data_IF_993725267028
#
_entry.id   IF_993725267028
#
_cell.length_a   1.000
_cell.length_b   1.000
_cell.length_c   1.000
_cell.angle_alpha   90.00
_cell.angle_beta   90.00
_cell.angle_gamma   90.00
#
_symmetry.space_group_name_H-M   'P 1'
#
loop_
_entity.id
_entity.type
_entity.pdbx_description
1 polymer ?
#
# COMPACT_ATOMS: atom_id res chain seq x y z
N UNK A 1 -9.15 5.43 -16.16
CA UNK A 1 -9.44 7.25 -15.48
C UNK A 1 -9.38 7.47 -14.44
N UNK A 2 -9.11 8.33 -14.25
CA UNK A 2 -8.53 8.48 -12.62
C UNK A 2 -10.08 8.97 -12.11
N UNK A 3 -10.73 8.39 -10.89
CA UNK A 3 -11.80 8.96 -10.31
C UNK A 3 -11.53 10.32 -10.10
N UNK A 4 -12.95 10.77 -10.40
CA UNK A 4 -12.61 12.34 -9.78
C UNK A 4 -12.79 13.10 -8.40
N UNK A 5 -12.53 11.91 -7.45
CA UNK A 5 -12.77 12.30 -6.01
C UNK A 5 -11.60 13.50 -5.52
N UNK A 6 -10.66 13.23 -6.30
CA UNK A 6 -9.83 14.78 -5.90
C UNK A 6 -9.65 16.03 -6.76
N UNK A 7 -10.58 16.58 -7.64
CA UNK A 7 -10.87 17.44 -8.74
C UNK A 7 -12.11 18.04 -8.24
N UNK A 8 -12.51 18.18 -7.44
CA UNK A 8 -13.51 19.49 -7.15
C UNK A 8 -12.96 20.70 -7.15
N UNK A 9 -12.99 21.85 -7.99
CA UNK A 9 -12.14 22.55 -8.17
C UNK A 9 -13.00 23.97 -7.49
N UNK A 10 -13.87 23.61 -6.44
CA UNK A 10 -14.49 23.99 -5.10
C UNK A 10 -13.70 23.82 -4.04
N UNK A 11 -13.45 22.80 -3.68
CA UNK A 11 -12.74 22.75 -2.62
C UNK A 11 -11.63 23.00 -2.46
N UNK A 12 -11.11 24.05 -1.27
CA UNK A 12 -9.94 24.85 -0.23
C UNK A 12 -9.07 23.30 -0.70
N UNK A 13 -7.45 23.91 -0.83
CA UNK A 13 -6.79 22.50 -0.79
C UNK A 13 -6.21 22.23 0.66
N UNK A 14 -7.23 21.15 0.83
CA UNK A 14 -7.32 20.71 1.86
C UNK A 14 -6.27 19.76 2.11
N UNK A 15 -5.91 19.06 3.72
CA UNK A 15 -4.61 17.99 3.99
C UNK A 15 -4.56 17.25 2.54
N UNK A 16 -5.38 16.29 2.86
CA UNK A 16 -5.72 15.00 1.79
C UNK A 16 -5.10 15.40 -0.25
N UNK A 17 -5.84 16.47 -0.08
CA UNK A 17 -5.26 16.84 -1.73
C UNK A 17 -3.65 17.06 -1.58
N UNK A 18 -3.10 17.57 -0.66
CA UNK A 18 -1.84 18.33 -0.41
C UNK A 18 -1.26 16.74 -0.53
N UNK A 19 -1.28 16.28 0.23
CA UNK A 19 -0.70 15.02 0.41
C UNK A 19 -0.76 14.05 -0.52
N UNK A 20 -1.88 13.48 -1.39
CA UNK A 20 -1.43 13.19 -2.25
C UNK A 20 -0.85 13.60 -3.88
N UNK A 21 -0.54 15.06 -3.79
CA UNK A 21 0.15 15.93 -4.90
C UNK A 21 1.93 15.15 -4.51
N UNK A 22 1.89 15.42 -3.20
CA UNK A 22 3.93 15.21 -2.72
C UNK A 22 3.78 13.43 -3.25
N UNK A 23 2.97 12.12 -2.91
CA UNK A 23 3.01 11.17 -2.79
C UNK A 23 3.31 10.81 -4.41
N UNK A 24 2.49 11.59 -5.24
CA UNK A 24 2.02 11.90 -7.02
C UNK A 24 3.75 12.47 -7.04
N UNK A 25 4.11 13.55 -6.67
CA UNK A 25 5.57 13.79 -7.47
C UNK A 25 6.47 12.80 -6.99
N UNK A 26 6.40 11.98 -5.71
CA UNK A 26 7.41 11.12 -5.30
C UNK A 26 7.65 9.69 -5.99
N UNK A 27 6.53 9.61 -6.45
CA UNK A 27 5.95 8.58 -7.44
C UNK A 27 7.02 8.69 -9.02
N UNK A 28 5.81 9.65 -9.50
CA UNK A 28 6.70 10.42 -10.93
C UNK A 28 8.19 10.47 -10.80
N UNK A 29 8.42 10.73 -9.52
CA UNK A 29 9.97 11.12 -9.65
C UNK A 29 11.45 9.53 -9.85
N UNK A 30 10.44 8.59 -9.73
CA UNK A 30 10.57 7.31 -9.37
C UNK A 30 10.33 6.33 -10.71
N UNK A 31 9.41 7.04 -11.77
CA UNK A 31 8.87 6.49 -12.57
C UNK A 31 8.21 5.60 -12.61
N UNK A 32 7.33 5.79 -11.49
CA UNK A 32 6.04 4.60 -10.59
C UNK A 32 4.82 5.51 -11.25
N UNK A 33 3.64 4.88 -11.79
CA UNK A 33 2.40 4.89 -12.09
C UNK A 33 1.56 4.93 -11.33
N UNK A 34 0.39 5.70 -10.73
CA UNK A 34 -0.71 5.65 -10.10
C UNK A 34 -1.82 5.17 -10.61
N UNK A 35 -2.64 4.44 -10.81
CA UNK A 35 -3.80 4.30 -11.12
C UNK A 35 -5.06 3.73 -10.25
N UNK A 36 -6.20 3.74 -10.89
CA UNK A 36 -7.50 3.98 -10.43
C UNK A 36 -8.33 2.60 -10.84
N UNK A 37 -8.83 1.55 -9.84
CA UNK A 37 -9.76 0.81 -10.31
C UNK A 37 -11.10 0.82 -9.76
N UNK A 38 -11.79 0.40 -10.08
CA UNK A 38 -13.35 -0.03 -9.03
C UNK A 38 -13.79 -1.38 -8.92
N UNK A 39 -12.40 -2.29 -9.66
CA UNK A 39 -12.92 -3.28 -9.70
C UNK A 39 -11.80 -4.87 -9.31
N UNK A 40 -10.63 -3.55 -8.84
CA UNK A 40 -9.81 -4.73 -7.86
C UNK A 40 -9.20 -4.26 -6.67
N UNK A 41 -9.03 -4.74 -5.77
CA UNK A 41 -8.08 -4.25 -4.70
C UNK A 41 -6.75 -3.55 -4.98
N UNK A 42 -6.12 -2.72 -4.42
CA UNK A 42 -5.35 -2.29 -3.90
C UNK A 42 -3.97 -3.48 -4.57
N UNK A 43 -2.64 -3.15 -4.90
CA UNK A 43 -1.50 -3.90 -5.66
C UNK A 43 -0.29 -2.75 -6.18
N UNK A 44 0.24 -3.88 -6.25
CA UNK A 44 1.86 -3.19 -6.88
C UNK A 44 2.06 -4.26 -8.02
N UNK A 45 2.26 -3.53 -8.93
CA UNK A 45 2.81 -4.48 -10.54
C UNK A 45 4.55 -3.67 -10.49
N UNK A 46 5.01 -4.71 -9.86
CA UNK A 46 6.49 -4.07 -10.47
C UNK A 46 7.15 -3.83 -11.79
N UNK A 47 6.65 -5.15 -12.19
CA UNK A 47 7.46 -5.20 -13.98
C UNK A 47 6.78 -3.87 -15.02
N UNK A 48 5.51 -3.98 -14.55
CA UNK A 48 4.45 -2.30 -14.70
C UNK A 48 5.60 -0.89 -14.33
N UNK A 49 5.92 -1.25 -13.29
CA UNK A 49 6.16 0.24 -12.33
C UNK A 49 5.12 1.22 -11.84
N UNK A 50 3.48 0.15 -11.45
CA UNK A 50 2.67 0.35 -11.42
C UNK A 50 2.03 0.22 -9.87
N UNK A 51 1.35 1.08 -9.55
CA UNK A 51 0.83 1.18 -8.06
C UNK A 51 -0.75 1.20 -8.91
N UNK A 52 -1.59 -0.08 -8.13
CA UNK A 52 -3.79 0.39 -8.84
C UNK A 52 -4.25 0.49 -7.15
N UNK A 53 -5.10 1.36 -7.28
CA UNK A 53 -5.24 1.40 -5.74
C UNK A 53 -7.10 1.78 -5.94
N UNK A 54 -7.93 0.69 -5.06
CA UNK A 54 -9.51 0.69 -5.19
C UNK A 54 -10.48 1.61 -4.93
N UNK A 55 -10.83 2.40 -6.48
CA UNK A 55 -11.67 3.71 -6.44
C UNK A 55 -12.71 3.82 -5.54
N UNK A 56 -13.57 2.92 -4.93
CA UNK A 56 -14.49 2.98 -4.43
C UNK A 56 -14.36 2.77 -2.73
N UNK A 57 -13.28 3.38 -2.13
CA UNK A 57 -12.69 3.23 -0.98
C UNK A 57 -12.51 5.17 -0.90
N UNK A 58 -12.90 5.52 0.36
CA UNK A 58 -12.83 6.88 1.11
C UNK A 58 -11.37 7.53 0.79
N UNK A 59 -11.22 8.24 0.32
CA UNK A 59 -10.00 9.67 -0.06
C UNK A 59 -8.97 9.26 0.92
N UNK A 60 -9.31 9.31 2.23
CA UNK A 60 -8.18 9.30 3.49
C UNK A 60 -7.43 7.65 3.21
N UNK A 61 -8.77 6.85 3.12
CA UNK A 61 -8.46 4.93 2.98
C UNK A 61 -7.00 4.63 1.60
N UNK A 62 -7.69 5.56 0.62
CA UNK A 62 -7.23 5.33 -0.67
C UNK A 62 -5.38 6.11 -0.32
N UNK A 63 -5.35 7.29 0.05
CA UNK A 63 -3.76 7.22 0.43
C UNK A 63 -3.47 6.61 1.41
N UNK A 64 -3.60 5.89 2.16
CA UNK A 64 -3.11 5.02 3.25
C UNK A 64 -2.80 3.23 2.46
N UNK A 65 -3.65 2.95 1.38
CA UNK A 65 -3.64 1.91 0.33
C UNK A 65 -2.39 2.74 0.10
N UNK A 66 -1.86 3.54 -0.78
CA UNK A 66 -0.63 4.22 -1.52
C UNK A 66 0.19 4.31 -0.58
N UNK A 67 0.62 4.20 0.29
CA UNK A 67 1.69 4.62 1.43
C UNK A 67 1.72 3.27 1.75
N UNK A 68 0.73 1.85 1.97
CA UNK A 68 0.96 0.49 2.25
C UNK A 68 1.66 0.29 0.72
N UNK A 69 1.55 0.40 -0.54
CA UNK A 69 1.93 0.33 -1.53
C UNK A 69 3.45 0.66 -1.70
N UNK A 70 3.25 1.97 -1.65
CA UNK A 70 5.02 2.30 -1.58
C UNK A 70 6.04 1.44 -0.53
N UNK A 71 5.14 1.21 0.80
CA UNK A 71 5.83 0.65 1.51
C UNK A 71 6.54 -0.78 0.88
N UNK A 72 5.80 -1.75 0.29
CA UNK A 72 6.35 -2.55 -0.64
C UNK A 72 6.91 -2.31 -1.72
N UNK A 73 7.27 -0.94 -2.47
CA UNK A 73 8.22 -0.74 -3.45
C UNK A 73 9.25 -0.46 -2.57
N UNK A 74 9.29 -0.11 -1.15
CA UNK A 74 10.90 0.41 -0.31
C UNK A 74 11.22 -0.89 -0.11
N UNK A 75 10.44 -1.90 0.24
CA UNK A 75 10.80 -2.82 0.69
C UNK A 75 11.80 -4.12 -0.13
N UNK A 76 11.27 -3.93 -1.43
CA UNK A 76 11.37 -4.69 -2.71
C UNK A 76 12.63 -4.18 -3.21
N UNK A 77 12.71 -3.47 -2.90
CA UNK A 77 14.12 -2.46 -3.52
C UNK A 77 15.57 -1.95 -2.18
N UNK A 78 15.08 -3.17 -1.54
CA UNK A 78 16.13 -2.87 -0.32
C UNK A 78 17.01 -4.10 -0.84
N UNK A 79 18.33 -4.15 -0.45
CA UNK A 79 19.30 -5.39 -0.58
C UNK A 79 19.00 -6.78 -0.35
N UNK A 80 18.54 -6.79 1.12
CA UNK A 80 18.14 -8.30 1.79
C UNK A 80 17.08 -9.25 1.54
N UNK A 81 16.10 -8.37 0.57
CA UNK A 81 14.54 -8.24 0.59
C UNK A 81 14.45 -10.00 -0.04
N UNK A 82 15.42 -10.35 -0.92
CA UNK A 82 15.30 -11.48 -1.76
C UNK A 82 15.52 -13.02 -0.40
N UNK A 83 16.60 -12.54 0.14
CA UNK A 83 16.81 -13.63 1.54
C UNK A 83 15.74 -13.25 2.48
N UNK A 84 14.87 -12.06 2.72
CA UNK A 84 14.11 -12.46 3.97
C UNK A 84 12.85 -12.87 3.50
N UNK A 85 12.43 -12.17 2.11
CA UNK A 85 11.29 -12.73 1.41
C UNK A 85 11.34 -13.91 0.48
N UNK A 86 11.97 -14.64 0.58
CA UNK A 86 11.80 -15.81 -0.73
C UNK A 86 10.91 -16.19 -0.82
N UNK A 87 10.54 -16.42 0.30
CA UNK A 87 9.13 -17.44 0.26
C UNK A 87 7.60 -16.48 0.65
N UNK A 88 7.90 -15.69 0.43
CA UNK A 88 6.29 -14.71 0.26
C UNK A 88 5.57 -14.74 -0.45
N UNK A 89 4.60 -14.78 -0.12
CA UNK A 89 3.09 -14.35 -1.10
C UNK A 89 2.32 -13.13 -1.05
N UNK A 90 3.19 -11.66 -0.62
CA UNK A 90 2.55 -10.56 -0.11
C UNK A 90 1.81 -10.11 -1.82
N UNK A 91 1.97 -10.56 -2.58
CA UNK A 91 1.76 -9.72 -3.91
C UNK A 91 0.61 -11.14 -5.04
N UNK A 92 0.03 -12.16 -4.09
CA UNK A 92 -0.77 -12.79 -4.74
C UNK A 92 -1.51 -13.04 -3.93
N UNK A 93 -2.91 -12.70 -4.62
CA UNK A 93 -4.45 -13.14 -3.78
C UNK A 93 -4.58 -14.01 -3.47
N UNK A 94 -5.41 -14.23 -1.94
CA UNK A 94 -5.75 -15.18 -1.11
C UNK A 94 -6.25 -16.43 -1.89
N UNK A 95 -6.84 -16.13 -3.09
CA UNK A 95 -7.69 -17.40 -3.66
C UNK A 95 -6.66 -18.40 -3.89
N UNK A 96 -5.32 -17.38 -4.66
CA UNK A 96 -3.95 -18.28 -5.12
C UNK A 96 -3.21 -19.27 -4.53
N UNK A 97 -3.27 -18.50 -2.77
CA UNK A 97 -2.72 -19.49 -1.45
C UNK A 97 -3.32 -20.51 -0.50
N UNK A 98 -4.39 -20.98 -0.82
CA UNK A 98 -5.05 -22.25 -0.28
C UNK A 98 -4.92 -22.64 0.70
N UNK A 99 -3.44 -23.26 0.30
CA UNK A 99 -2.61 -24.56 0.79
C UNK A 99 -1.26 -24.04 1.19
N UNK A 100 -1.04 -22.51 1.54
CA UNK A 100 0.34 -22.44 1.61
C UNK A 100 0.80 -22.85 2.77
N UNK A 101 2.40 -23.43 3.01
CA UNK A 101 2.84 -23.72 3.96
C UNK A 101 2.98 -22.64 5.60
N UNK A 102 3.18 -23.02 6.30
CA UNK A 102 3.15 -22.29 7.87
C UNK A 102 4.52 -20.66 7.10
N UNK A 103 5.72 -21.82 6.92
CA UNK A 103 6.81 -20.59 6.37
C UNK A 103 6.86 -19.22 5.21
N UNK A 104 5.62 -19.52 4.19
CA UNK A 104 5.33 -18.77 3.38
C UNK A 104 4.46 -17.78 4.19
N UNK A 105 3.46 -18.32 4.86
CA UNK A 105 2.38 -17.32 5.79
C UNK A 105 3.12 -16.04 6.39
N UNK A 106 4.04 -16.91 7.14
CA UNK A 106 4.61 -16.18 8.17
C UNK A 106 5.92 -15.11 7.55
N UNK A 107 6.77 -15.46 6.52
CA UNK A 107 7.05 -14.40 5.32
C UNK A 107 6.54 -13.79 5.11
N UNK A 108 4.96 -13.67 4.31
CA UNK A 108 3.75 -13.07 4.06
C UNK A 108 3.67 -12.07 4.81
N UNK A 109 3.31 -12.35 5.99
CA UNK A 109 2.50 -11.39 7.44
C UNK A 109 4.13 -10.47 7.64
N UNK A 110 5.09 -11.18 7.75
CA UNK A 110 6.48 -10.04 7.80
C UNK A 110 6.43 -8.96 6.84
N UNK A 111 6.26 -9.60 5.54
CA UNK A 111 6.44 -8.42 4.44
C UNK A 111 5.41 -6.93 4.58
N UNK A 112 4.29 -7.67 5.01
CA UNK A 112 3.41 -6.78 4.89
C UNK A 112 2.89 -6.02 6.29
N UNK A 113 3.72 -6.48 7.36
CA UNK A 113 4.02 -5.59 8.61
C UNK A 113 4.95 -4.74 8.46
N UNK A 114 6.24 -5.19 7.38
CA UNK A 114 7.43 -4.16 7.32
C UNK A 114 6.90 -3.08 6.06
N UNK A 115 6.28 -3.53 5.36
CA UNK A 115 5.51 -2.30 4.09
C UNK A 115 4.73 -1.69 4.67
N UNK A 116 3.90 -1.87 5.79
CA UNK A 116 3.18 -1.00 6.51
C UNK A 116 4.33 0.05 7.20
N UNK A 117 4.97 -0.03 8.23
CA UNK A 117 6.04 0.20 8.76
C UNK A 117 7.14 1.46 7.77
N UNK A 118 7.49 1.26 6.83
CA UNK A 118 7.78 1.58 5.43
C UNK A 118 7.11 2.70 5.26
N UNK A 119 6.13 2.76 5.20
CA UNK A 119 5.09 3.57 4.50
C UNK A 119 4.79 4.28 5.13
N UNK A 120 4.87 4.25 6.71
CA UNK A 120 4.66 5.38 7.52
C UNK A 120 5.73 6.36 7.90
N UNK A 121 7.11 5.65 7.72
CA UNK A 121 8.28 6.25 7.86
C UNK A 121 8.79 7.29 6.76
N UNK A 122 8.44 7.06 5.57
CA UNK A 122 8.43 7.88 4.15
C UNK A 122 7.13 9.10 4.93
N UNK A 123 5.84 8.17 4.75
CA UNK A 123 4.85 9.56 4.86
C UNK A 123 5.62 10.70 6.07
N UNK A 124 5.99 10.42 7.04
CA UNK A 124 6.71 11.04 7.96
C UNK A 124 7.56 12.01 7.76
N UNK A 125 8.32 11.11 6.79
CA UNK A 125 9.63 12.20 5.97
C UNK A 125 8.83 13.04 4.50
N UNK A 126 7.73 12.71 4.15
CA UNK A 126 7.35 13.68 3.44
C UNK A 126 6.50 14.60 3.73
N UNK A 127 6.22 14.59 5.36
CA UNK A 127 5.45 15.72 5.89
C UNK A 127 4.15 15.32 5.55
N UNK A 128 3.92 14.02 5.15
CA UNK A 128 1.78 14.21 4.96
C UNK A 128 0.93 14.55 6.25
N UNK A 129 -0.25 15.01 5.59
CA UNK A 129 -0.73 15.70 6.42
C UNK A 129 -2.09 14.45 7.07
N UNK A 130 -2.07 13.23 7.66
CA UNK A 130 -3.13 12.18 7.46
C UNK A 130 -2.75 12.13 8.88
N UNK A 131 -3.90 11.22 9.51
CA UNK A 131 -4.61 10.96 10.46
C UNK A 131 -4.41 9.41 10.95
N UNK A 132 -2.68 9.87 11.60
CA UNK A 132 -2.03 8.71 11.83
C UNK A 132 -3.03 7.66 12.63
N UNK A 133 -4.01 8.28 13.73
CA UNK A 133 -4.28 6.92 14.30
C UNK A 133 -5.51 6.17 13.21
N UNK A 134 -6.07 6.75 12.46
CA UNK A 134 -6.64 6.23 11.24
C UNK A 134 -6.01 5.42 10.74
N UNK A 135 -4.61 5.80 10.18
CA UNK A 135 -4.09 4.78 9.53
C UNK A 135 -3.53 3.25 10.42
N UNK A 136 -3.32 3.90 11.77
CA UNK A 136 -3.17 2.51 12.30
C UNK A 136 -4.36 1.46 12.74
N UNK A 137 -5.09 2.21 13.25
CA UNK A 137 -6.56 1.19 12.71
C UNK A 137 -6.53 0.29 11.53
N UNK A 138 -6.49 1.28 10.14
CA UNK A 138 -6.11 0.60 9.10
C UNK A 138 -5.28 -0.86 8.96
N UNK A 139 -4.38 -0.51 9.43
CA UNK A 139 -2.91 -1.60 9.23
C UNK A 139 -3.13 -2.50 10.60
N UNK A 140 -3.87 -2.25 11.34
CA UNK A 140 -4.24 -3.40 12.54
C UNK A 140 -5.29 -4.46 11.86
N UNK A 141 -6.27 -3.55 11.22
CA UNK A 141 -7.27 -4.62 10.34
C UNK A 141 -6.77 -5.39 9.48
N UNK A 142 -5.91 -5.05 8.78
CA UNK A 142 -5.35 -5.59 7.19
C UNK A 142 -4.22 -6.55 8.02
N UNK A 143 -3.32 -6.19 8.86
CA UNK A 143 -2.29 -7.31 9.67
C UNK A 143 -3.20 -8.87 10.41
N UNK A 144 -4.22 -8.03 11.27
CA UNK A 144 -5.10 -9.40 11.80
C UNK A 144 -5.66 -10.19 11.07
N UNK A 145 -6.31 -9.61 9.11
CA UNK A 145 -6.28 -10.51 8.56
C UNK A 145 -5.53 -11.54 8.11
N UNK A 146 -4.32 -11.01 8.03
CA UNK A 146 -3.00 -11.96 7.61
C UNK A 146 -2.88 -12.77 8.75
N UNK A 147 -2.94 -12.45 9.98
CA UNK A 147 -2.85 -13.33 11.42
C UNK A 147 -3.75 -14.66 11.53
N UNK A 148 -4.84 -13.86 11.03
CA UNK A 148 -5.86 -14.98 10.81
C UNK A 148 -5.38 -15.68 9.53
N UNK A 149 -5.60 -15.72 8.49
CA UNK A 149 -5.01 -16.89 7.63
C UNK A 149 -4.00 -17.34 7.91
N UNK A 150 -2.98 -16.95 8.77
CA UNK A 150 -1.71 -17.92 9.62
C UNK A 150 -2.29 -19.03 10.15
N UNK A 151 -3.36 -18.97 11.06
CA UNK A 151 -3.87 -20.42 11.69
C UNK A 151 -4.94 -20.69 10.87
N UNK A 152 -5.60 -20.75 9.64
CA UNK A 152 -6.34 -21.37 8.63
C UNK A 152 -5.59 -22.86 7.92
#
# INVERSE_FOLDING_TARGET
>A
MRPLLFRDPQHSEGPLPTSLKKIEKWLFERHWTLEWSYSVDDCVDFSARQITINANRTPQSQIFGIIHEIGHILLYESPDYVVRFANSDAFKSRAEKPRESLRVRAETLGEEWEAWALGETLSRRMALEIDYQAYYAARNRDLKSYARWMTE
#
